data_IF_592132373787
#
_entry.id   IF_592132373787
#
_cell.length_a   1.000
_cell.length_b   1.000
_cell.length_c   1.000
_cell.angle_alpha   90.00
_cell.angle_beta   90.00
_cell.angle_gamma   90.00
#
_symmetry.space_group_name_H-M   'P 1'
#
loop_
_entity.id
_entity.type
_entity.pdbx_description
1 polymer ?
#
# COMPACT_ATOMS: atom_id res chain seq x y z
N UNK A 1 1.66 12.92 -8.50
CA UNK A 1 2.50 12.31 -7.32
C UNK A 1 2.44 10.40 -8.60
N UNK A 2 3.51 9.84 -8.81
CA UNK A 2 3.16 8.44 -9.61
C UNK A 2 3.59 7.52 -8.62
N UNK A 3 3.22 6.99 -7.92
CA UNK A 3 2.77 5.33 -7.12
C UNK A 3 2.66 4.47 -8.08
N UNK A 4 4.16 3.65 -8.09
CA UNK A 4 4.56 2.48 -9.12
C UNK A 4 3.51 1.69 -8.34
N UNK A 5 3.12 0.59 -8.78
CA UNK A 5 2.10 -0.56 -7.80
C UNK A 5 2.35 -1.83 -8.82
N UNK A 6 2.99 -2.60 -8.38
CA UNK A 6 3.28 -4.04 -8.78
C UNK A 6 2.24 -5.56 -7.85
N UNK A 7 1.77 -6.06 -8.48
CA UNK A 7 0.93 -6.98 -7.91
C UNK A 7 1.28 -8.18 -8.74
N UNK A 8 1.99 -9.06 -7.54
CA UNK A 8 2.60 -10.52 -8.17
C UNK A 8 2.28 -11.64 -6.49
N UNK A 9 1.94 -12.78 -6.87
CA UNK A 9 2.01 -14.05 -6.17
C UNK A 9 0.96 -13.23 -4.93
N UNK A 10 -0.03 -12.74 -4.55
CA UNK A 10 -0.90 -12.60 -4.03
C UNK A 10 -0.26 -10.98 -2.84
N UNK A 11 0.45 -10.37 -3.69
CA UNK A 11 1.39 -9.24 -2.67
C UNK A 11 1.10 -8.23 -3.28
N UNK A 12 0.51 -7.40 -3.00
CA UNK A 12 0.64 -5.74 -3.56
C UNK A 12 1.62 -4.64 -3.10
N UNK A 13 2.53 -4.07 -4.04
CA UNK A 13 3.60 -3.49 -3.59
C UNK A 13 3.33 -2.15 -4.29
N UNK A 14 3.66 -1.22 -3.27
CA UNK A 14 3.52 0.37 -4.32
C UNK A 14 5.08 1.28 -3.19
N UNK A 15 5.15 1.69 -4.16
CA UNK A 15 6.58 2.85 -4.08
C UNK A 15 6.26 4.07 -4.43
N UNK A 16 6.47 5.08 -3.96
CA UNK A 16 6.51 6.54 -4.24
C UNK A 16 7.93 7.16 -4.08
N UNK A 17 8.62 6.82 -5.63
CA UNK A 17 10.00 7.45 -5.55
C UNK A 17 10.14 8.57 -5.04
N UNK A 18 9.60 9.33 -5.01
CA UNK A 18 9.50 10.99 -4.42
C UNK A 18 10.43 11.05 -2.90
N UNK A 19 9.11 10.42 -2.27
CA UNK A 19 9.13 10.35 -0.89
C UNK A 19 9.63 8.95 -0.23
N UNK A 20 10.10 8.45 -0.84
CA UNK A 20 10.83 7.17 -0.54
C UNK A 20 9.55 6.19 0.49
N UNK A 21 8.41 6.56 -0.16
CA UNK A 21 6.71 5.30 1.04
C UNK A 21 7.01 4.30 -0.06
N UNK A 22 6.56 3.33 1.25
CA UNK A 22 6.11 2.16 0.41
C UNK A 22 5.11 1.34 0.87
N UNK A 23 4.47 0.73 0.09
CA UNK A 23 3.40 0.31 0.80
C UNK A 23 3.30 -1.19 0.39
N UNK A 24 3.13 -2.12 1.59
CA UNK A 24 2.95 -3.86 1.24
C UNK A 24 1.67 -4.09 1.59
N UNK A 25 0.60 -4.99 1.07
CA UNK A 25 -0.31 -5.78 1.30
C UNK A 25 -0.33 -7.37 0.56
N UNK A 26 -0.55 -8.38 1.71
CA UNK A 26 -0.73 -8.95 1.26
C UNK A 26 -2.27 -9.76 0.92
N UNK A 27 -2.66 -10.53 0.26
CA UNK A 27 -4.45 -10.30 -0.43
C UNK A 27 -4.96 -10.96 0.79
N UNK A 28 -6.14 -10.52 1.43
CA UNK A 28 -6.97 -11.40 2.72
C UNK A 28 -5.87 -10.30 3.87
N UNK A 29 -5.13 -9.88 3.90
CA UNK A 29 -4.39 -9.16 5.07
C UNK A 29 -5.66 -7.75 5.29
N UNK A 30 -5.42 -7.87 6.84
CA UNK A 30 -6.74 -6.80 7.67
C UNK A 30 -5.86 -5.10 7.21
N UNK A 31 -4.60 -5.01 6.69
CA UNK A 31 -3.89 -3.87 6.72
C UNK A 31 -2.63 -3.74 5.95
N UNK A 32 -2.12 -2.89 5.20
CA UNK A 32 -1.51 -2.33 4.28
C UNK A 32 -0.49 -2.16 4.99
N UNK A 33 0.66 -2.24 5.02
CA UNK A 33 2.13 -1.99 5.73
C UNK A 33 2.36 -0.65 5.20
N UNK A 34 3.01 0.65 5.76
CA UNK A 34 3.23 1.75 4.94
C UNK A 34 4.86 1.77 5.94
N UNK A 35 5.83 1.70 5.24
CA UNK A 35 7.22 1.86 5.74
C UNK A 35 8.08 3.53 4.79
N UNK A 36 9.25 4.17 5.28
CA UNK A 36 9.43 4.83 4.70
C UNK A 36 10.94 4.39 4.88
N UNK A 37 11.73 4.79 3.84
CA UNK A 37 13.29 4.66 3.87
C UNK A 37 13.52 3.17 4.94
N UNK A 38 12.72 2.42 4.69
CA UNK A 38 12.80 0.66 5.35
C UNK A 38 12.44 0.83 6.59
N UNK A 39 11.78 1.96 7.29
CA UNK A 39 11.18 1.52 8.69
C UNK A 39 9.98 1.71 8.54
N UNK A 40 8.98 1.09 9.22
CA UNK A 40 7.83 0.89 9.74
C UNK A 40 7.17 2.22 10.35
N UNK A 41 6.33 3.06 8.93
CA UNK A 41 5.42 4.20 9.78
C UNK A 41 4.48 4.40 10.16
N UNK A 42 3.48 2.93 9.64
CA UNK A 42 1.79 3.00 10.02
C UNK A 42 1.21 1.87 9.10
N UNK A 43 0.45 1.65 9.72
CA UNK A 43 -0.51 0.73 8.86
C UNK A 43 -1.85 1.43 8.09
N UNK A 44 -2.75 0.85 7.20
CA UNK A 44 -3.76 1.40 6.77
C UNK A 44 -4.57 0.36 6.43
N UNK A 45 -5.94 0.72 7.52
CA UNK A 45 -7.15 -0.44 7.51
C UNK A 45 -7.68 -0.79 6.42
N UNK A 46 -7.91 -2.21 5.64
CA UNK A 46 -8.34 -2.61 4.33
C UNK A 46 -9.83 -3.26 5.25
N UNK A 47 -10.37 -3.17 4.33
CA UNK A 47 -11.74 -3.73 4.92
C UNK A 47 -11.68 -5.59 4.35
N UNK A 48 -12.99 -6.27 5.27
CA UNK A 48 -13.17 -7.40 4.70
C UNK A 48 -13.50 -7.88 3.28
N UNK A 49 -12.27 -9.05 2.89
CA UNK A 49 -12.75 -9.06 1.09
C UNK A 49 -12.25 -8.06 0.39
N UNK A 50 -10.93 -7.11 0.43
CA UNK A 50 -11.08 -6.19 -0.39
C UNK A 50 -10.73 -6.90 -1.71
N UNK A 51 -10.25 -5.97 -2.72
CA UNK A 51 -9.60 -6.42 -4.45
C UNK A 51 -8.49 -5.72 -3.71
N UNK A 52 -7.72 -6.04 -5.00
CA UNK A 52 -6.34 -5.22 -5.46
C UNK A 52 -6.72 -3.64 -5.78
N UNK A 53 -7.92 -3.64 -6.25
CA UNK A 53 -8.03 -1.95 -7.19
C UNK A 53 -8.56 -1.42 -6.05
N UNK A 54 -9.58 -1.73 -4.52
CA UNK A 54 -9.76 -1.07 -3.48
C UNK A 54 -8.59 -0.57 -2.57
N UNK A 55 -7.54 -1.46 -2.29
CA UNK A 55 -6.22 -1.34 -1.95
C UNK A 55 -5.52 0.01 -2.45
N UNK A 56 -5.47 -0.51 -3.87
CA UNK A 56 -4.68 0.64 -4.95
C UNK A 56 -5.41 1.73 -4.40
N UNK A 57 -6.70 1.95 -4.13
CA UNK A 57 -7.31 3.52 -4.05
C UNK A 57 -7.12 3.96 -2.71
N UNK A 58 -7.55 2.99 -1.32
CA UNK A 58 -6.78 3.11 -0.27
C UNK A 58 -5.18 3.69 -0.21
N UNK A 59 -3.94 3.08 -0.56
CA UNK A 59 -2.98 3.58 -0.96
C UNK A 59 -2.99 5.18 -1.53
N UNK A 60 -3.71 5.55 -2.75
CA UNK A 60 -3.96 6.91 -2.95
C UNK A 60 -4.62 7.53 -2.19
N UNK A 61 -5.37 7.53 -1.51
CA UNK A 61 -5.99 8.40 -0.80
C UNK A 61 -5.09 8.63 1.10
N UNK A 62 -4.17 7.57 0.83
CA UNK A 62 -3.11 7.92 1.90
C UNK A 62 -2.20 8.79 2.10
N UNK A 63 -1.71 9.02 0.69
CA UNK A 63 -0.93 9.81 -0.18
C UNK A 63 -1.28 11.34 -0.42
N UNK A 64 -2.38 11.57 -0.12
CA UNK A 64 -3.04 12.70 -0.31
C UNK A 64 -3.28 13.25 1.53
N UNK A 65 -2.70 13.00 2.26
CA UNK A 65 -2.67 13.25 3.57
C UNK A 65 -1.49 13.84 4.14
#
# INVERSE_FOLDING_TARGET
MTINFDYRCGILEAADTKTGREWCWYKGDPEVTRTENGELLSSIGVPIGATVVEVKALIRMDTRK
#
